data_IF_865820198918
#
_entry.id   IF_865820198918
#
_cell.length_a   1.000
_cell.length_b   1.000
_cell.length_c   1.000
_cell.angle_alpha   90.00
_cell.angle_beta   90.00
_cell.angle_gamma   90.00
#
_symmetry.space_group_name_H-M   'P 1'
#
loop_
_entity.id
_entity.type
_entity.pdbx_description
1 polymer ?
#
# COMPACT_ATOMS: atom_id res chain seq x y z
N UNK A 1 1.16 4.13 13.37
CA UNK A 1 0.30 4.25 12.43
C UNK A 1 0.04 6.10 12.35
N UNK A 2 0.06 5.90 10.84
CA UNK A 2 0.11 7.43 9.90
C UNK A 2 -1.29 7.27 9.86
N UNK A 3 -1.50 8.65 10.51
CA UNK A 3 -3.15 9.02 10.05
C UNK A 3 -3.20 10.47 9.27
N UNK A 4 -3.64 10.31 8.29
CA UNK A 4 -3.64 11.73 7.23
C UNK A 4 -5.40 12.39 6.75
N UNK A 5 -5.65 13.28 8.00
CA UNK A 5 -6.45 13.93 7.82
C UNK A 5 -6.79 14.81 6.13
N UNK A 6 -7.49 13.95 4.92
CA UNK A 6 -8.06 14.64 4.30
C UNK A 6 -8.94 16.12 3.77
N UNK A 7 -8.08 17.14 4.10
CA UNK A 7 -9.23 18.09 3.95
C UNK A 7 -10.51 18.43 2.54
N UNK A 8 -11.51 18.93 2.69
CA UNK A 8 -12.06 18.61 2.03
C UNK A 8 -11.36 19.00 0.39
N UNK A 9 -10.55 19.77 -0.10
CA UNK A 9 -9.98 20.61 -1.45
C UNK A 9 -8.82 19.10 -1.64
N UNK A 10 -8.20 18.42 -0.47
CA UNK A 10 -7.49 17.03 -0.89
C UNK A 10 -8.35 15.95 -1.55
N UNK A 11 -10.10 16.13 -0.44
CA UNK A 11 -10.46 14.87 -0.94
C UNK A 11 -10.99 15.05 -2.36
N UNK A 12 -11.41 16.19 -2.92
CA UNK A 12 -12.05 16.37 -4.01
C UNK A 12 -10.98 16.38 -5.26
N UNK A 13 -9.60 16.51 -5.33
CA UNK A 13 -8.64 16.57 -5.86
C UNK A 13 -8.02 15.34 -5.96
N UNK A 14 -8.02 13.84 -5.19
CA UNK A 14 -7.75 13.06 -4.69
C UNK A 14 -7.92 12.17 -6.42
N UNK A 15 -6.63 11.61 -6.60
CA UNK A 15 -7.09 11.32 -8.17
C UNK A 15 -5.76 10.09 -8.20
N UNK A 16 -6.03 8.80 -9.50
CA UNK A 16 -5.26 7.79 -9.64
C UNK A 16 -4.65 7.87 -10.65
N UNK A 17 -3.32 7.71 -10.97
CA UNK A 17 -2.79 7.84 -11.90
C UNK A 17 -1.62 6.79 -12.46
N UNK A 18 -1.03 6.42 -13.66
CA UNK A 18 -0.17 5.78 -14.03
C UNK A 18 1.23 6.24 -14.70
N UNK A 19 2.49 6.03 -13.41
CA UNK A 19 3.61 6.57 -13.72
C UNK A 19 4.29 5.15 -14.06
N UNK A 20 5.53 5.64 -15.17
CA UNK A 20 6.76 4.91 -15.48
C UNK A 20 8.09 5.05 -14.10
N UNK A 21 8.32 6.16 -13.50
CA UNK A 21 9.15 6.49 -12.53
C UNK A 21 8.27 6.19 -11.18
N UNK A 22 7.22 5.94 -10.70
CA UNK A 22 6.73 5.17 -9.58
C UNK A 22 6.71 4.22 -9.87
N UNK A 23 6.65 2.84 -10.44
CA UNK A 23 7.08 1.74 -11.09
C UNK A 23 8.21 1.49 -10.66
N UNK A 24 9.49 2.40 -11.22
CA UNK A 24 10.96 2.33 -10.80
C UNK A 24 11.13 2.61 -8.59
N UNK A 25 10.37 3.60 -8.34
CA UNK A 25 9.90 3.64 -6.80
C UNK A 25 9.64 2.61 -6.09
N UNK A 26 8.62 1.73 -6.90
CA UNK A 26 8.18 0.85 -6.39
C UNK A 26 9.11 -0.61 -6.10
N UNK A 27 10.16 -0.60 -6.71
CA UNK A 27 10.87 -1.57 -6.95
C UNK A 27 12.18 -1.25 -6.22
N UNK A 28 12.58 -0.44 -6.07
CA UNK A 28 13.92 0.39 -5.15
C UNK A 28 13.46 0.32 -3.48
N UNK A 29 12.74 0.28 -3.50
CA UNK A 29 12.25 0.69 -1.69
C UNK A 29 12.71 -0.20 -0.99
N UNK A 30 13.60 -0.08 -0.38
CA UNK A 30 14.52 -1.27 0.60
C UNK A 30 13.31 -1.80 2.11
N UNK A 31 12.02 -1.43 2.11
CA UNK A 31 11.31 -1.88 3.09
C UNK A 31 10.52 -2.97 2.59
N UNK A 32 10.20 -3.06 1.14
CA UNK A 32 9.25 -4.56 0.85
C UNK A 32 9.74 -5.66 1.51
N UNK A 33 9.33 -6.29 2.21
CA UNK A 33 9.76 -7.71 2.71
C UNK A 33 10.33 -8.55 1.35
N UNK A 34 10.96 -9.48 1.57
CA UNK A 34 11.38 -10.49 0.36
C UNK A 34 10.29 -11.09 -0.22
N UNK A 35 9.18 -11.32 0.84
CA UNK A 35 7.42 -12.05 0.33
C UNK A 35 6.42 -10.61 -0.23
N UNK A 36 7.26 -9.70 -0.05
CA UNK A 36 5.87 -8.20 -0.58
C UNK A 36 6.77 -7.71 -1.56
N UNK A 37 7.74 -8.07 -2.05
CA UNK A 37 8.45 -7.62 -2.78
C UNK A 37 7.97 -7.79 -4.56
N UNK A 38 8.98 -7.24 -5.61
CA UNK A 38 8.26 -7.11 -6.85
C UNK A 38 8.60 -8.68 -7.22
N UNK A 39 8.15 -9.26 -8.56
CA UNK A 39 8.37 -10.96 -8.99
C UNK A 39 10.04 -11.23 -9.32
N UNK A 40 10.12 -12.45 -9.03
CA UNK A 40 11.42 -12.85 -8.87
C UNK A 40 12.39 -12.71 -9.97
N UNK A 41 11.44 -13.06 -11.03
CA UNK A 41 12.41 -12.13 -12.37
C UNK A 41 13.03 -10.95 -12.15
N UNK A 42 12.28 -9.43 -12.00
CA UNK A 42 12.84 -8.33 -11.48
C UNK A 42 13.45 -8.12 -10.46
N UNK A 43 13.12 -9.21 -9.27
CA UNK A 43 14.53 -9.27 -8.27
C UNK A 43 16.25 -9.55 -8.78
N UNK A 44 15.63 -10.49 -9.87
CA UNK A 44 16.94 -11.03 -10.28
C UNK A 44 17.63 -10.07 -11.05
N UNK A 45 16.91 -9.37 -12.19
CA UNK A 45 17.03 -8.52 -12.79
C UNK A 45 18.39 -6.83 -12.02
N UNK A 46 17.28 -6.94 -11.32
CA UNK A 46 17.43 -5.54 -10.38
C UNK A 46 19.13 -6.03 -9.76
N UNK A 47 18.84 -7.27 -9.11
CA UNK A 47 20.34 -7.55 -8.33
C UNK A 47 21.73 -7.65 -9.45
N UNK A 48 21.04 -8.20 -10.70
CA UNK A 48 22.29 -8.40 -11.86
C UNK A 48 22.67 -6.98 -12.08
N UNK A 49 21.98 -5.26 -12.26
CA UNK A 49 22.22 -4.49 -12.43
C UNK A 49 23.17 -3.78 -11.55
N UNK A 50 22.83 -3.95 -9.91
CA UNK A 50 23.40 -3.67 -9.15
C UNK A 50 24.66 -4.15 -9.10
N UNK A 51 25.15 -5.16 -9.22
CA UNK A 51 26.62 -6.29 -9.18
C UNK A 51 27.12 -5.32 -10.04
N UNK A 52 26.65 -4.92 -11.24
CA UNK A 52 27.66 -4.30 -12.55
C UNK A 52 28.13 -3.09 -12.31
N UNK A 53 27.63 -2.54 -10.82
CA UNK A 53 28.08 -1.45 -10.87
C UNK A 53 27.74 -0.14 -11.69
N UNK A 54 26.12 -0.39 -12.17
CA UNK A 54 25.61 0.22 -13.07
C UNK A 54 24.65 1.66 -12.51
N UNK A 55 24.20 1.52 -11.28
CA UNK A 55 23.64 2.33 -10.75
C UNK A 55 24.60 2.67 -9.55
N UNK A 56 25.26 3.52 -9.50
CA UNK A 56 26.16 3.77 -8.05
C UNK A 56 25.54 4.83 -6.84
N UNK A 57 24.63 5.71 -7.77
CA UNK A 57 24.08 6.61 -7.20
C UNK A 57 22.81 5.77 -6.44
N UNK A 58 21.93 5.18 -7.28
CA UNK A 58 20.80 4.44 -6.38
C UNK A 58 21.34 3.28 -5.53
N UNK A 59 22.32 2.89 -5.78
CA UNK A 59 23.25 1.94 -4.90
C UNK A 59 23.15 2.38 -3.44
N UNK A 60 23.66 3.91 -3.11
CA UNK A 60 24.56 4.46 -2.37
C UNK A 60 22.67 5.04 -1.52
N UNK A 61 21.86 5.40 -2.34
CA UNK A 61 20.51 5.66 -1.65
C UNK A 61 19.83 4.09 -0.97
N UNK A 62 20.47 3.02 -1.23
CA UNK A 62 19.72 1.68 -0.69
C UNK A 62 20.71 1.04 0.72
N UNK A 63 21.50 1.92 0.79
CA UNK A 63 22.07 1.62 2.19
C UNK A 63 21.45 2.14 3.19
N UNK A 64 21.05 1.55 4.20
CA UNK A 64 20.00 1.93 5.10
C UNK A 64 19.15 2.93 5.27
N UNK A 65 18.02 2.94 4.24
CA UNK A 65 17.25 4.14 4.46
C UNK A 65 16.06 3.42 4.95
N UNK A 66 15.29 3.77 5.96
CA UNK A 66 14.56 3.12 6.85
C UNK A 66 13.01 3.61 6.38
N UNK A 67 12.88 5.10 6.08
CA UNK A 67 11.57 5.97 6.01
C UNK A 67 11.54 6.39 4.95
N UNK A 68 12.50 7.35 4.52
CA UNK A 68 12.82 8.51 3.70
C UNK A 68 13.42 8.24 2.21
N UNK A 69 13.00 8.41 0.98
CA UNK A 69 13.53 8.58 -0.18
C UNK A 69 13.44 9.80 -0.80
N UNK A 70 14.47 11.00 -1.22
CA UNK A 70 14.25 11.97 -1.89
C UNK A 70 13.11 12.25 -3.29
N UNK A 71 11.98 13.19 -2.73
CA UNK A 71 10.83 12.74 -3.03
C UNK A 71 11.27 13.20 -4.60
N UNK A 72 12.41 14.35 -5.46
CA UNK A 72 13.13 14.41 -6.23
C UNK A 72 12.90 13.98 -7.76
N UNK A 73 13.24 12.31 -7.03
CA UNK A 73 13.75 11.29 -7.80
C UNK A 73 12.02 10.78 -8.30
N UNK A 74 11.01 11.07 -8.05
CA UNK A 74 9.51 10.67 -8.03
C UNK A 74 9.00 11.88 -8.28
N UNK A 75 9.35 12.91 -9.38
CA UNK A 75 8.23 14.00 -9.52
C UNK A 75 6.64 13.57 -9.84
N UNK A 76 5.99 13.70 -9.24
CA UNK A 76 4.28 13.32 -9.12
C UNK A 76 4.10 14.22 -10.21
N UNK A 77 3.42 14.66 -11.28
CA UNK A 77 2.67 14.95 -11.73
C UNK A 77 1.51 15.53 -12.01
N UNK A 78 0.90 16.37 -12.16
CA UNK A 78 -0.38 16.90 -12.49
C UNK A 78 -1.11 16.27 -13.38
N UNK A 79 -2.02 15.31 -12.46
CA UNK A 79 -3.06 13.88 -13.20
C UNK A 79 -3.75 13.92 -14.39
N UNK A 80 -3.07 14.61 -15.37
CA UNK A 80 -4.16 15.04 -16.65
C UNK A 80 -3.59 14.52 -18.13
N UNK A 81 -2.52 13.88 -17.16
CA UNK A 81 -2.10 13.24 -19.19
C UNK A 81 -1.24 12.11 -18.22
N UNK A 82 -1.44 11.08 -19.65
CA UNK A 82 -0.48 9.89 -19.27
C UNK A 82 1.19 10.33 -19.42
N UNK A 83 1.65 9.73 -18.19
CA UNK A 83 3.24 10.00 -18.03
C UNK A 83 4.20 9.35 -18.85
N UNK A 84 4.71 10.24 -19.65
CA UNK A 84 5.65 9.32 -20.92
C UNK A 84 7.27 9.19 -19.71
N UNK A 85 8.10 8.35 -19.70
CA UNK A 85 9.47 8.24 -19.05
C UNK A 85 10.16 9.32 -19.27
N UNK A 86 10.09 9.86 -20.42
CA UNK A 86 11.20 10.65 -21.06
C UNK A 86 10.64 12.40 -19.91
N UNK A 87 9.77 12.44 -19.95
CA UNK A 87 9.12 13.55 -19.60
C UNK A 87 9.41 14.12 -18.18
N UNK A 88 9.26 12.72 -17.35
CA UNK A 88 9.50 12.19 -15.71
C UNK A 88 10.79 12.63 -15.54
N UNK A 89 11.86 12.05 -16.39
CA UNK A 89 12.93 11.72 -16.36
C UNK A 89 13.42 13.43 -16.79
N UNK A 90 12.92 14.41 -17.20
CA UNK A 90 13.40 15.78 -17.48
C UNK A 90 12.90 16.62 -15.76
N UNK A 91 11.35 16.20 -15.90
CA UNK A 91 11.40 16.84 -14.42
C UNK A 91 12.32 16.60 -13.18
N UNK A 92 13.16 15.70 -13.06
CA UNK A 92 14.22 14.96 -11.99
C UNK A 92 15.50 16.41 -12.65
N UNK A 93 15.71 16.60 -13.80
CA UNK A 93 16.60 17.27 -14.00
C UNK A 93 16.55 18.33 -13.72
N UNK A 94 15.33 19.12 -14.00
CA UNK A 94 14.80 20.43 -13.31
C UNK A 94 14.54 20.68 -12.14
N UNK A 95 14.52 20.09 -11.21
CA UNK A 95 14.56 20.01 -9.78
C UNK A 95 15.17 20.88 -9.34
N UNK A 96 14.60 22.02 -8.82
CA UNK A 96 15.94 23.29 -8.72
C UNK A 96 16.69 22.80 -7.47
N UNK A 97 17.66 23.19 -7.53
CA UNK A 97 19.08 23.24 -6.59
C UNK A 97 18.87 22.98 -5.21
N UNK A 98 18.08 24.12 -4.44
CA UNK A 98 17.69 24.32 -3.03
C UNK A 98 16.85 23.05 -2.87
N UNK A 99 15.87 22.26 -3.41
CA UNK A 99 15.42 21.35 -3.40
C UNK A 99 15.91 20.01 -3.29
N UNK A 100 16.82 19.64 -4.03
CA UNK A 100 17.48 18.76 -4.47
C UNK A 100 18.72 18.88 -2.97
N UNK A 101 19.16 19.85 -2.35
CA UNK A 101 20.07 19.87 -1.84
C UNK A 101 19.25 19.33 -0.14
N UNK A 102 17.78 20.49 -0.10
CA UNK A 102 17.19 19.49 0.99
C UNK A 102 16.73 18.54 1.33
N UNK A 103 16.34 17.75 0.37
CA UNK A 103 15.77 16.43 0.20
C UNK A 103 17.09 15.56 0.31
N UNK A 104 18.25 15.68 0.14
CA UNK A 104 19.26 14.96 0.58
C UNK A 104 20.11 15.27 1.76
N UNK A 105 19.85 16.37 2.11
CA UNK A 105 20.01 16.69 4.12
C UNK A 105 19.07 15.81 4.62
N UNK A 106 17.96 15.93 4.28
CA UNK A 106 16.97 14.99 4.85
C UNK A 106 17.29 13.37 4.97
N UNK A 107 17.60 12.98 4.06
CA UNK A 107 18.10 11.70 4.05
C UNK A 107 19.06 11.46 4.94
N UNK A 108 20.05 12.22 5.05
CA UNK A 108 21.19 12.10 6.07
C UNK A 108 20.58 12.04 7.70
N UNK A 109 20.01 13.04 7.63
CA UNK A 109 19.38 13.53 9.40
C UNK A 109 18.16 12.19 9.38
N UNK A 110 17.43 12.04 8.72
CA UNK A 110 16.63 10.72 9.06
C UNK A 110 17.10 9.83 9.26
N UNK A 111 18.35 9.48 9.25
CA UNK A 111 19.44 8.30 9.56
C UNK A 111 19.56 8.15 11.05
N UNK A 112 19.20 6.85 11.89
CA UNK A 112 20.01 6.83 12.77
C UNK A 112 21.02 6.68 13.13
N UNK A 113 22.38 6.58 13.95
CA UNK A 113 23.15 6.45 14.27
C UNK A 113 23.52 4.63 14.04
N UNK A 114 24.31 3.91 13.94
CA UNK A 114 25.71 4.08 13.30
C UNK A 114 25.42 4.40 11.73
N UNK A 115 23.91 4.21 11.17
CA UNK A 115 23.68 4.54 9.93
C UNK A 115 24.08 5.86 9.23
N UNK A 116 23.42 6.77 9.98
CA UNK A 116 23.79 7.88 9.25
C UNK A 116 25.40 8.50 9.11
N UNK A 117 26.22 7.90 9.45
CA UNK A 117 27.58 7.68 9.35
C UNK A 117 27.70 6.61 7.87
N UNK A 118 27.42 5.77 7.45
CA UNK A 118 27.90 4.90 6.02
C UNK A 118 27.07 5.80 5.54
N UNK A 119 25.37 5.67 5.30
CA UNK A 119 25.12 6.97 4.53
C UNK A 119 25.75 8.45 3.92
N UNK A 120 25.72 8.87 4.73
CA UNK A 120 26.71 10.26 4.60
C UNK A 120 28.17 9.64 3.75
N UNK A 121 29.12 8.93 3.97
CA UNK A 121 29.85 7.96 3.15
C UNK A 121 29.53 7.77 1.66
N UNK A 122 28.45 7.34 1.55
CA UNK A 122 27.77 6.48 0.33
C UNK A 122 27.33 7.87 -0.52
N UNK A 123 26.83 8.95 -0.13
CA UNK A 123 26.38 9.74 -0.82
C UNK A 123 27.03 10.97 -1.32
N UNK A 124 28.73 11.33 -0.16
CA UNK A 124 29.48 12.88 -0.61
C UNK A 124 29.94 12.50 -1.53
N UNK A 125 30.16 11.96 -1.99
CA UNK A 125 30.59 11.33 -3.83
C UNK A 125 30.30 11.81 -4.77
N UNK A 126 28.66 11.81 -4.59
CA UNK A 126 27.32 12.58 -5.31
C UNK A 126 27.15 13.64 -4.90
N UNK A 127 26.99 14.05 -3.86
CA UNK A 127 27.11 15.52 -3.23
C UNK A 127 28.07 16.52 -3.50
N UNK A 128 29.08 16.43 -3.66
CA UNK A 128 30.27 16.69 -4.20
C UNK A 128 30.20 17.37 -5.90
N UNK A 129 29.50 16.60 -6.53
CA UNK A 129 28.88 16.72 -8.32
C UNK A 129 28.58 18.31 -8.10
N UNK A 130 27.77 18.61 -6.80
CA UNK A 130 26.73 19.47 -7.20
C UNK A 130 25.51 19.28 -7.68
N UNK A 131 23.86 20.10 -6.78
CA UNK A 131 22.68 19.36 -6.86
C UNK A 131 22.42 19.28 -8.21
N UNK A 132 22.59 19.57 -9.34
CA UNK A 132 21.98 19.97 -10.60
C UNK A 132 22.67 19.19 -11.08
N UNK A 133 24.27 18.79 -11.03
CA UNK A 133 24.89 16.81 -11.65
C UNK A 133 24.17 15.78 -11.26
N UNK A 134 23.80 15.88 -9.70
CA UNK A 134 23.06 14.86 -9.04
C UNK A 134 21.74 14.61 -9.87
N UNK A 135 21.12 15.67 -9.90
CA UNK A 135 19.49 15.76 -10.83
C UNK A 135 19.97 14.89 -12.10
N UNK A 136 21.10 15.29 -12.83
CA UNK A 136 21.19 14.70 -14.02
C UNK A 136 21.68 13.32 -13.63
N UNK A 137 22.43 12.44 -12.66
CA UNK A 137 23.06 11.66 -12.71
C UNK A 137 21.79 10.57 -12.32
N UNK A 138 20.93 11.48 -11.42
CA UNK A 138 19.77 10.27 -10.71
C UNK A 138 18.94 10.36 -11.94
N UNK A 139 18.52 11.08 -13.23
CA UNK A 139 17.99 10.83 -14.32
C UNK A 139 18.41 9.76 -14.98
N UNK A 140 19.82 10.18 -15.26
CA UNK A 140 20.37 9.06 -16.23
C UNK A 140 20.60 7.57 -15.50
N UNK A 141 20.34 7.30 -14.16
CA UNK A 141 20.56 5.98 -13.80
C UNK A 141 18.78 5.57 -13.68
N UNK A 142 17.67 6.03 -13.17
CA UNK A 142 16.82 5.93 -13.04
C UNK A 142 16.39 5.45 -14.61
N UNK A 143 16.86 5.75 -15.63
CA UNK A 143 16.93 5.49 -17.44
C UNK A 143 17.14 4.15 -17.49
N UNK A 144 18.31 3.88 -17.01
CA UNK A 144 19.20 2.29 -16.79
C UNK A 144 18.48 1.44 -16.13
N UNK A 145 17.80 1.82 -15.27
CA UNK A 145 17.17 1.07 -14.66
C UNK A 145 16.41 0.47 -15.09
N UNK A 146 15.09 1.51 -15.84
CA UNK A 146 14.10 1.06 -16.12
C UNK A 146 14.01 0.73 -17.96
N UNK A 147 15.21 0.51 -17.88
CA UNK A 147 15.34 -0.30 -19.90
C UNK A 147 15.74 -1.36 -19.34
N UNK A 148 16.76 -1.52 -18.13
CA UNK A 148 17.00 -2.92 -18.32
C UNK A 148 16.34 -3.84 -17.37
N UNK A 149 15.42 -3.43 -16.79
CA UNK A 149 14.10 -4.20 -15.50
C UNK A 149 12.88 -4.14 -16.31
N UNK A 150 12.54 -2.38 -16.21
CA UNK A 150 10.85 -2.63 -16.39
C UNK A 150 10.32 -2.58 -17.80
N UNK A 151 10.82 -1.56 -18.43
CA UNK A 151 10.78 -1.23 -20.09
C UNK A 151 10.18 -2.82 -20.51
N UNK A 152 11.24 -4.07 -20.21
CA UNK A 152 10.77 -5.13 -21.37
C UNK A 152 8.98 -5.79 -20.77
N UNK A 153 8.97 -5.53 -19.68
CA UNK A 153 7.11 -5.86 -19.26
C UNK A 153 6.62 -4.80 -19.15
N UNK A 154 6.64 -3.32 -19.31
CA UNK A 154 5.80 -2.20 -19.11
C UNK A 154 4.50 -2.74 -20.03
N UNK A 155 3.86 -2.51 -21.00
CA UNK A 155 2.95 -2.74 -21.60
C UNK A 155 1.95 -3.55 -20.88
N UNK A 156 2.55 -4.82 -20.16
CA UNK A 156 1.21 -5.67 -19.28
C UNK A 156 1.48 -4.92 -18.16
N UNK A 157 2.60 -4.35 -17.14
CA UNK A 157 2.47 -3.91 -16.08
C UNK A 157 1.64 -2.55 -16.48
N UNK A 158 1.42 -1.68 -17.38
CA UNK A 158 0.53 -0.47 -17.71
C UNK A 158 -0.70 -0.94 -17.78
N UNK A 159 -0.92 -1.66 -18.52
CA UNK A 159 -2.52 -2.72 -18.75
C UNK A 159 -3.05 -3.00 -17.13
N UNK A 160 -2.52 -3.63 -16.45
CA UNK A 160 -2.36 -4.34 -15.17
C UNK A 160 -2.89 -2.60 -14.27
N UNK A 161 -2.05 -2.05 -14.28
CA UNK A 161 -2.51 -0.38 -13.51
C UNK A 161 -3.07 0.18 -14.03
N UNK A 162 -3.56 0.42 -15.36
CA UNK A 162 -5.06 0.93 -15.96
C UNK A 162 -6.14 0.07 -15.69
N UNK A 163 -5.90 -1.43 -15.72
CA UNK A 163 -7.43 -2.37 -14.92
C UNK A 163 -7.52 -2.05 -13.83
N UNK A 164 -6.38 -1.53 -12.60
CA UNK A 164 -6.78 -1.08 -11.62
C UNK A 164 -7.58 0.16 -11.23
N UNK A 165 -6.74 0.90 -11.91
CA UNK A 165 -7.40 2.33 -11.96
C UNK A 165 -9.07 2.32 -12.18
N UNK A 166 -9.52 1.90 -13.74
CA UNK A 166 -10.58 1.76 -13.97
C UNK A 166 -11.57 1.05 -12.94
N UNK A 167 -11.19 -0.20 -12.40
CA UNK A 167 -11.92 -0.86 -10.76
C UNK A 167 -11.82 0.46 -9.70
N UNK A 168 -10.87 0.78 -9.63
CA UNK A 168 -11.23 2.17 -8.62
C UNK A 168 -11.96 3.29 -8.80
N UNK A 169 -11.68 3.65 -10.46
CA UNK A 169 -13.06 4.66 -10.77
C UNK A 169 -14.22 4.32 -10.83
N UNK A 170 -14.91 2.81 -10.99
CA UNK A 170 -16.05 2.33 -10.54
C UNK A 170 -16.37 2.05 -8.87
N UNK A 171 -16.03 2.04 -8.02
CA UNK A 171 -15.64 2.05 -6.79
C UNK A 171 -16.14 2.99 -6.44
N UNK A 172 -15.39 5.00 -7.27
CA UNK A 172 -15.46 5.96 -6.37
C UNK A 172 -17.03 6.05 -7.18
N UNK A 173 -17.76 5.88 -8.25
CA UNK A 173 -18.37 6.21 -8.64
C UNK A 173 -19.86 5.33 -7.60
N UNK A 174 -19.64 4.40 -7.64
CA UNK A 174 -20.73 3.25 -6.82
C UNK A 174 -20.91 3.57 -5.38
N UNK A 175 -19.98 3.93 -4.64
CA UNK A 175 -19.48 3.68 -3.13
C UNK A 175 -18.85 4.89 -2.79
N UNK A 176 -18.19 6.32 -3.47
CA UNK A 176 -17.80 7.38 -2.74
C UNK A 176 -16.38 6.72 -3.22
N UNK A 177 -15.45 8.04 -2.71
CA UNK A 177 -13.78 8.10 -2.24
C UNK A 177 -13.34 7.23 -1.67
N UNK A 178 -14.00 7.62 -0.20
CA UNK A 178 -13.62 6.75 1.05
C UNK A 178 -13.54 5.62 1.01
N UNK A 179 -14.56 4.48 0.06
CA UNK A 179 -14.65 2.93 -0.06
C UNK A 179 -13.46 2.50 -1.18
N UNK A 180 -13.17 3.46 -2.46
CA UNK A 180 -11.70 3.25 -2.98
C UNK A 180 -10.70 3.15 -2.16
N UNK A 181 -10.49 4.21 -1.46
CA UNK A 181 -9.55 4.16 -0.27
C UNK A 181 -9.32 3.33 0.51
N UNK A 182 -10.06 2.73 1.43
CA UNK A 182 -9.96 1.78 2.45
C UNK A 182 -9.99 0.17 1.24
N UNK A 183 -10.50 0.18 0.49
CA UNK A 183 -10.45 -1.09 -0.45
C UNK A 183 -8.66 -1.08 -1.21
N UNK A 184 -7.32 -0.12 -1.02
CA UNK A 184 -6.23 -0.40 -1.75
C UNK A 184 -5.27 -1.04 -1.15
N UNK A 185 -5.41 -1.43 0.25
CA UNK A 185 -4.89 -2.79 0.51
C UNK A 185 -5.21 -2.72 2.17
N UNK A 186 -5.57 -4.11 2.43
CA UNK A 186 -6.11 -4.69 3.88
C UNK A 186 -5.76 -3.90 5.10
N UNK A 187 -4.83 -3.61 5.26
CA UNK A 187 -4.42 -2.72 6.61
C UNK A 187 -4.45 -1.22 6.11
N UNK A 188 -4.37 -0.55 4.85
CA UNK A 188 -5.00 0.54 4.87
C UNK A 188 -6.67 0.48 5.05
N UNK A 189 -6.87 2.07 5.73
CA UNK A 189 -8.52 2.08 6.34
C UNK A 189 -8.90 3.63 6.23
N UNK A 190 -9.60 3.76 5.35
CA UNK A 190 -10.36 5.48 5.32
C UNK A 190 -12.02 5.32 6.01
N UNK A 191 -11.66 6.21 7.37
CA UNK A 191 -12.65 6.29 8.11
C UNK A 191 -13.28 8.00 7.96
N UNK A 192 -14.27 8.50 7.21
CA UNK A 192 -14.93 10.10 6.94
C UNK A 192 -13.62 10.46 5.90
N UNK A 193 -12.71 11.48 6.31
CA UNK A 193 -11.74 12.10 5.97
C UNK A 193 -10.29 11.43 6.49
N UNK A 194 -9.88 11.00 7.08
CA UNK A 194 -9.11 10.04 7.79
C UNK A 194 -8.69 9.10 7.10
N UNK A 195 -7.52 8.91 6.36
CA UNK A 195 -6.68 8.09 5.84
C UNK A 195 -5.42 7.46 6.55
N UNK A 196 -6.04 5.99 7.40
CA UNK A 196 -4.75 5.33 8.42
C UNK A 196 -4.04 4.81 7.58
N UNK A 197 -2.75 4.53 8.01
CA UNK A 197 -2.27 3.12 7.03
C UNK A 197 -0.82 2.98 8.48
N UNK A 198 -0.89 1.92 8.72
CA UNK A 198 0.15 1.33 10.00
C UNK A 198 1.83 1.77 9.15
N UNK A 199 2.61 2.74 10.04
CA UNK A 199 3.81 3.00 10.15
C UNK A 199 4.57 2.97 11.00
N UNK A 200 5.94 3.14 11.09
CA UNK A 200 7.10 2.38 11.93
C UNK A 200 6.78 3.56 13.14
N UNK A 201 6.28 5.09 12.48
CA UNK A 201 6.35 6.27 13.65
C UNK A 201 4.67 6.46 13.75
N UNK A 202 4.45 7.27 14.49
CA UNK A 202 2.76 7.78 14.97
C UNK A 202 2.74 8.96 14.21
N UNK A 203 2.55 9.52 13.07
CA UNK A 203 2.34 10.62 12.45
C UNK A 203 1.06 10.88 11.98
N UNK A 204 0.66 12.10 12.84
CA UNK A 204 -0.71 12.38 12.65
C UNK A 204 -0.82 13.66 11.19
N UNK A 205 -0.97 14.03 10.53
CA UNK A 205 -0.87 15.12 9.49
C UNK A 205 -1.95 15.89 8.86
N UNK A 206 -2.27 16.82 8.50
CA UNK A 206 -3.64 17.05 7.50
C UNK A 206 -2.71 17.86 6.02
N UNK A 207 -3.90 17.64 5.14
CA UNK A 207 -3.13 18.18 3.87
C UNK A 207 -4.52 18.73 3.02
N UNK A 208 -4.55 19.91 2.72
CA UNK A 208 -5.20 20.37 1.63
C UNK A 208 -5.04 20.32 0.33
N UNK A 209 -3.46 19.46 0.00
CA UNK A 209 -3.44 19.05 -1.21
C UNK A 209 -3.66 17.79 -1.77
N UNK A 210 -4.19 17.47 -2.93
CA UNK A 210 -4.18 16.35 -3.08
C UNK A 210 -3.38 14.98 -2.94
N UNK A 211 -3.81 14.04 -2.83
CA UNK A 211 -3.23 13.00 -2.94
C UNK A 211 -2.98 12.08 -4.28
N UNK A 212 -2.34 11.39 -5.02
CA UNK A 212 -2.10 11.06 -6.07
C UNK A 212 -1.60 9.32 -5.31
N UNK A 213 -2.57 8.71 -6.31
CA UNK A 213 -2.60 7.50 -5.71
C UNK A 213 -2.25 6.71 -7.28
N UNK A 214 -0.89 6.09 -6.92
CA UNK A 214 -0.54 5.57 -8.18
C UNK A 214 -0.27 3.64 -7.79
N UNK A 215 -1.59 2.93 -8.27
CA UNK A 215 -1.00 1.27 -9.01
C UNK A 215 0.23 1.02 -9.04
N UNK A 216 0.44 -0.33 -8.32
CA UNK A 216 1.94 -0.90 -8.79
C UNK A 216 1.79 -2.72 -8.85
N UNK A 217 1.87 -2.89 -10.01
CA UNK A 217 1.61 -4.42 -10.05
C UNK A 217 3.24 -5.03 -9.41
N UNK A 218 4.19 -4.33 -9.30
CA UNK A 218 5.96 -4.56 -9.00
C UNK A 218 5.52 -4.21 -6.82
N UNK A 219 4.87 -4.43 -6.49
CA UNK A 219 4.96 -4.16 -4.92
C UNK A 219 3.84 -5.32 -4.48
N UNK A 220 4.21 -5.63 -3.01
CA UNK A 220 2.54 -6.00 -2.79
C UNK A 220 2.31 -5.01 -1.23
N UNK A 221 2.75 -4.29 -0.75
CA UNK A 221 2.95 -2.90 0.07
C UNK A 221 2.24 -1.86 -0.38
N UNK A 222 2.54 -0.76 0.49
CA UNK A 222 2.64 0.92 0.22
C UNK A 222 4.04 1.12 0.06
N UNK A 223 3.87 2.17 -0.88
CA UNK A 223 4.82 3.92 -0.19
C UNK A 223 4.55 5.21 -0.20
N UNK A 224 4.21 5.78 0.91
CA UNK A 224 3.28 6.95 0.93
C UNK A 224 4.58 8.14 0.88
N UNK A 225 4.37 8.90 0.08
CA UNK A 225 5.75 10.27 0.79
C UNK A 225 4.32 11.11 0.91
N UNK A 226 4.96 12.00 2.15
CA UNK A 226 4.60 12.96 2.11
C UNK A 226 5.70 14.44 2.59
N UNK A 227 6.07 14.80 1.60
CA UNK A 227 7.33 15.70 1.99
C UNK A 227 6.40 17.21 2.36
N UNK A 228 6.63 17.89 3.51
CA UNK A 228 6.02 19.25 3.83
C UNK A 228 6.42 20.35 2.60
N UNK A 229 7.88 19.97 1.87
CA UNK A 229 7.88 21.15 0.99
C UNK A 229 7.61 20.70 -0.42
N UNK A 230 6.92 19.12 -0.41
CA UNK A 230 6.29 19.23 -2.12
C UNK A 230 5.08 19.80 -2.46
N UNK A 231 5.60 21.18 -2.85
CA UNK A 231 4.10 22.12 -3.38
C UNK A 231 3.28 20.93 -3.91
N UNK A 232 3.50 19.56 -4.91
CA UNK A 232 2.66 19.09 -5.88
C UNK A 232 1.83 18.14 -4.78
N UNK A 233 1.88 18.15 -3.42
CA UNK A 233 1.12 17.26 -2.64
C UNK A 233 1.84 15.84 -2.27
N UNK A 234 0.88 15.32 -1.21
CA UNK A 234 1.53 13.59 -0.88
C UNK A 234 0.93 12.93 -1.74
N UNK A 235 1.87 11.78 -2.53
CA UNK A 235 1.26 10.56 -2.88
C UNK A 235 1.68 9.04 -2.53
N UNK A 236 0.77 7.68 -2.87
CA UNK A 236 1.00 6.60 -2.38
C UNK A 236 1.01 5.98 -3.37
N UNK A 237 1.52 5.13 -3.32
CA UNK A 237 1.97 4.02 -4.50
C UNK A 237 1.46 2.64 -3.39
N UNK A 238 0.35 1.88 -4.15
CA UNK A 238 -0.46 0.78 -3.59
C UNK A 238 0.09 -0.36 -4.81
N UNK A 239 -0.41 -1.55 -4.30
CA UNK A 239 -0.52 -2.68 -4.70
C UNK A 239 -1.42 -2.91 -5.78
N UNK A 240 -1.67 -2.83 -7.01
CA UNK A 240 -2.40 -3.38 -8.30
C UNK A 240 -3.09 -4.70 -7.88
N UNK A 241 -4.41 -4.62 -8.09
CA UNK A 241 -4.87 -5.56 -7.62
C UNK A 241 -4.78 -7.03 -8.91
N UNK A 242 -4.08 -8.11 -8.77
CA UNK A 242 -4.16 -8.82 -10.00
C UNK A 242 -5.25 -9.38 -10.51
N UNK A 243 -5.57 -9.68 -12.12
CA UNK A 243 -6.92 -9.98 -12.44
C UNK A 243 -7.27 -11.23 -11.97
N UNK A 244 -6.46 -12.05 -11.51
CA UNK A 244 -6.95 -13.40 -10.85
C UNK A 244 -7.57 -13.43 -9.34
N UNK A 245 -7.75 -12.29 -8.76
CA UNK A 245 -7.50 -11.63 -7.45
C UNK A 245 -8.82 -10.28 -7.71
N UNK A 246 -8.89 -9.90 -8.90
CA UNK A 246 -9.83 -8.97 -9.07
C UNK A 246 -10.69 -9.15 -9.74
N UNK A 247 -11.10 -10.62 -9.90
CA UNK A 247 -12.98 -11.45 -9.28
C UNK A 247 -13.22 -11.23 -8.09
N UNK A 248 -12.81 -11.13 -7.01
CA UNK A 248 -13.53 -10.57 -5.73
C UNK A 248 -13.21 -8.95 -5.49
N UNK A 249 -14.09 -8.09 -5.49
CA UNK A 249 -13.76 -7.36 -4.20
C UNK A 249 -13.23 -8.06 -3.21
N UNK A 250 -12.92 -7.12 -2.54
CA UNK A 250 -12.86 -7.81 -0.54
C UNK A 250 -13.55 -8.56 0.26
N UNK A 251 -14.37 -9.27 -0.40
CA UNK A 251 -14.82 -10.60 0.22
C UNK A 251 -14.04 -11.63 0.31
N UNK A 252 -12.79 -11.58 -0.08
CA UNK A 252 -11.98 -13.07 -0.07
C UNK A 252 -11.02 -12.55 0.77
N UNK A 253 -10.79 -11.96 2.32
CA UNK A 253 -10.24 -12.27 3.60
C UNK A 253 -10.96 -11.35 4.83
N UNK A 254 -12.04 -10.69 4.32
CA UNK A 254 -12.97 -10.41 5.53
C UNK A 254 -13.54 -11.93 5.99
N UNK A 255 -13.24 -12.49 7.04
CA UNK A 255 -13.80 -13.38 7.98
C UNK A 255 -15.74 -13.15 7.78
N UNK A 256 -16.48 -13.60 7.46
CA UNK A 256 -18.24 -13.20 7.47
C UNK A 256 -18.30 -12.72 8.75
N UNK A 257 -17.81 -13.24 9.94
CA UNK A 257 -17.99 -12.30 11.41
C UNK A 257 -17.31 -10.85 11.58
N UNK A 258 -16.43 -10.67 10.54
CA UNK A 258 -15.92 -8.89 10.61
C UNK A 258 -16.94 -8.10 10.10
N UNK A 259 -17.88 -8.85 9.18
CA UNK A 259 -19.08 -7.43 8.95
C UNK A 259 -20.18 -7.51 9.84
N UNK A 260 -20.05 -8.50 11.05
CA UNK A 260 -21.56 -8.62 12.03
C UNK A 260 -20.10 -8.00 13.13
N UNK A 261 -18.90 -8.01 13.93
CA UNK A 261 -18.73 -7.45 14.95
C UNK A 261 -17.53 -6.45 14.67
N UNK A 262 -17.33 -6.48 13.08
CA UNK A 262 -16.68 -5.31 13.18
C UNK A 262 -15.04 -5.41 12.91
N UNK A 263 -14.24 -4.74 11.92
CA UNK A 263 -12.81 -5.30 12.03
C UNK A 263 -11.86 -5.66 13.13
N UNK A 264 -12.13 -4.16 14.33
CA UNK A 264 -10.93 -4.23 15.19
C UNK A 264 -11.28 -5.15 16.03
N UNK A 265 -12.80 -5.59 16.35
CA UNK A 265 -13.44 -6.68 16.99
C UNK A 265 -13.22 -8.16 16.83
N UNK A 266 -13.52 -8.32 15.70
CA UNK A 266 -12.66 -9.57 15.08
C UNK A 266 -11.15 -9.35 14.97
N UNK A 267 -10.31 -8.58 14.82
CA UNK A 267 -8.91 -8.99 14.93
C UNK A 267 -8.26 -9.07 16.38
N UNK A 268 -8.97 -8.17 17.05
CA UNK A 268 -8.46 -8.99 18.38
C UNK A 268 -9.25 -10.41 18.96
N UNK A 269 -10.25 -10.28 18.73
CA UNK A 269 -11.17 -11.92 18.65
C UNK A 269 -9.74 -12.97 18.24
N UNK A 270 -8.83 -12.67 16.86
CA UNK A 270 -8.41 -13.52 16.08
C UNK A 270 -7.26 -13.63 17.35
N UNK A 271 -6.51 -12.72 17.88
CA UNK A 271 -5.53 -12.41 18.90
C UNK A 271 -5.85 -13.39 20.58
N UNK A 272 -6.55 -13.34 20.71
CA UNK A 272 -7.59 -13.87 21.95
C UNK A 272 -7.46 -15.33 21.66
N UNK A 273 -6.95 -15.93 20.61
CA UNK A 273 -6.65 -17.64 20.90
C UNK A 273 -5.72 -18.28 22.07
N UNK A 274 -5.12 -17.35 22.01
CA UNK A 274 -4.28 -17.19 23.64
C UNK A 274 -4.58 -16.11 24.14
N UNK A 275 -4.22 -16.23 25.60
CA UNK A 275 -4.67 -15.16 27.32
C UNK A 275 -3.75 -13.52 26.85
N UNK A 276 -4.45 -12.52 26.37
CA UNK A 276 -3.40 -11.69 26.93
C UNK A 276 -4.13 -10.71 27.76
N UNK A 277 -2.96 -9.50 27.84
CA UNK A 277 -3.68 -8.57 28.71
C UNK A 277 -3.92 -7.41 27.72
N UNK A 278 -5.13 -6.30 28.36
CA UNK A 278 -5.30 -5.18 27.58
C UNK A 278 -4.16 -4.21 27.39
N UNK A 279 -3.27 -4.55 28.27
CA UNK A 279 -2.03 -3.43 27.81
C UNK A 279 -1.09 -4.31 26.38
N UNK A 280 -0.86 -5.49 26.63
CA UNK A 280 -0.31 -6.07 25.54
C UNK A 280 -1.25 -6.22 23.87
N UNK A 281 -2.40 -6.37 24.05
CA UNK A 281 -3.29 -6.62 22.74
C UNK A 281 -3.28 -4.99 22.41
N UNK A 282 -3.26 -3.90 23.21
CA UNK A 282 -3.20 -2.57 23.03
C UNK A 282 -1.68 -2.23 22.06
N UNK A 283 -0.90 -2.65 22.81
CA UNK A 283 0.78 -2.91 22.30
C UNK A 283 0.65 -3.20 20.78
N UNK A 284 0.05 -4.74 20.85
CA UNK A 284 0.10 -5.57 19.45
C UNK A 284 -0.85 -4.45 18.30
N UNK A 285 -1.67 -4.37 18.57
CA UNK A 285 -2.77 -3.64 17.48
C UNK A 285 -2.37 -2.15 17.41
N UNK A 286 -1.60 -1.25 18.15
CA UNK A 286 -1.52 0.13 17.99
C UNK A 286 -2.65 0.92 18.20
N UNK A 287 -3.41 0.01 19.39
CA UNK A 287 -4.47 0.83 19.96
C UNK A 287 -4.04 1.42 21.84
N UNK A 288 -5.07 3.07 21.68
CA UNK A 288 -5.04 2.76 23.04
C UNK A 288 -5.68 1.86 24.45
N UNK A 289 -5.04 1.69 25.61
CA UNK A 289 -5.51 0.88 26.16
C UNK A 289 -6.86 1.20 26.58
N UNK A 290 -7.50 2.11 26.47
CA UNK A 290 -9.22 2.56 26.50
C UNK A 290 -9.95 2.29 25.44
N UNK A 291 -9.73 2.37 24.26
CA UNK A 291 -10.00 1.57 23.16
C UNK A 291 -10.16 -0.19 23.03
N UNK A 292 -8.89 -0.47 23.69
CA UNK A 292 -9.06 -2.33 23.19
C UNK A 292 -10.21 -1.89 24.83
N UNK A 293 -10.08 -1.93 26.02
CA UNK A 293 -11.19 -2.08 27.22
C UNK A 293 -12.10 -1.81 26.47
N UNK A 294 -12.81 -1.06 26.01
CA UNK A 294 -14.27 -0.69 25.29
C UNK A 294 -14.35 -1.90 24.21
N UNK A 295 -13.43 -2.06 23.62
CA UNK A 295 -14.20 -3.76 22.32
C UNK A 295 -13.67 -4.63 23.24
N UNK A 296 -12.92 -5.23 24.43
CA UNK A 296 -13.36 -5.74 24.84
C UNK A 296 -14.69 -6.22 25.38
N UNK A 297 -14.74 -5.70 26.30
CA UNK A 297 -16.13 -5.26 27.13
C UNK A 297 -17.38 -5.68 25.79
N UNK A 298 -16.93 -5.39 24.97
CA UNK A 298 -18.73 -5.70 24.01
C UNK A 298 -18.01 -7.08 23.77
N UNK A 299 -17.44 -7.91 23.41
CA UNK A 299 -16.82 -8.59 23.22
C UNK A 299 -17.22 -9.52 24.07
N UNK A 300 -16.95 -9.53 25.34
CA UNK A 300 -17.47 -9.74 26.50
C UNK A 300 -18.92 -10.05 26.89
N UNK A 301 -19.94 -9.02 26.61
CA UNK A 301 -21.15 -8.92 26.83
C UNK A 301 -21.32 -9.56 25.85
N UNK A 302 -21.27 -9.69 24.25
CA UNK A 302 -21.76 -10.92 23.49
C UNK A 302 -21.34 -12.20 24.06
N UNK A 303 -20.07 -12.86 24.94
CA UNK A 303 -20.17 -14.20 24.99
C UNK A 303 -18.78 -14.65 24.31
N UNK A 304 -18.37 -13.72 23.62
CA UNK A 304 -16.87 -14.10 22.65
C UNK A 304 -15.82 -13.97 23.31
N UNK A 305 -15.50 -13.38 24.38
CA UNK A 305 -14.13 -13.33 25.30
C UNK A 305 -14.47 -14.03 26.68
N UNK A 306 -13.96 -14.04 27.59
CA UNK A 306 -13.72 -14.22 28.63
C UNK A 306 -12.57 -13.82 29.64
N UNK A 307 -12.73 -13.43 30.65
CA UNK A 307 -12.00 -12.76 31.97
C UNK A 307 -11.68 -13.72 32.92
N UNK A 308 -10.22 -14.01 33.00
CA UNK A 308 -9.48 -14.56 34.33
C UNK A 308 -8.32 -13.69 34.60
N UNK A 309 -8.68 -13.21 36.22
CA UNK A 309 -7.98 -12.65 36.92
C UNK A 309 -6.96 -13.33 37.30
N UNK A 310 -5.68 -12.90 37.41
CA UNK A 310 -4.30 -13.94 37.68
C UNK A 310 -3.53 -12.56 38.55
N UNK A 311 -3.83 -12.69 40.06
CA UNK A 311 -2.94 -11.71 40.65
C UNK A 311 -3.54 -10.49 40.48
N UNK A 312 -2.49 -9.67 40.24
CA UNK A 312 -2.78 -8.17 39.70
C UNK A 312 -3.58 -7.81 38.10
N UNK A 313 -2.87 -9.05 37.26
CA UNK A 313 -3.28 -8.90 35.86
C UNK A 313 -5.23 -9.22 35.72
N UNK A 314 -5.06 -8.99 34.80
CA UNK A 314 -6.76 -9.24 34.10
C UNK A 314 -6.17 -9.89 32.42
N UNK A 315 -6.38 -11.34 32.14
CA UNK A 315 -6.24 -11.50 30.84
C UNK A 315 -8.05 -11.86 30.33
N UNK A 316 -8.07 -11.71 29.29
CA UNK A 316 -8.97 -12.26 28.13
C UNK A 316 -8.49 -12.84 27.41
N UNK A 317 -9.26 -13.75 27.01
CA UNK A 317 -9.07 -15.48 25.91
C UNK A 317 -10.76 -15.15 25.48
N UNK A 318 -10.40 -16.15 24.45
CA UNK A 318 -11.55 -16.28 23.02
C UNK A 318 -12.29 -17.32 24.05
N UNK A 319 -13.65 -17.69 23.70
CA UNK A 319 -14.55 -18.81 24.16
C UNK A 319 -14.60 -19.94 23.49
N UNK A 320 -15.00 -21.12 23.85
CA UNK A 320 -15.36 -22.19 23.03
C UNK A 320 -16.59 -21.36 21.63
N UNK A 321 -16.98 -20.83 21.93
CA UNK A 321 -18.46 -20.31 21.15
C UNK A 321 -17.62 -19.67 20.24
N UNK A 322 -17.04 -18.73 20.59
CA UNK A 322 -16.06 -18.24 19.36
C UNK A 322 -15.84 -18.41 18.51
N UNK A 323 -14.56 -19.65 19.52
CA UNK A 323 -13.78 -20.90 18.68
C UNK A 323 -14.25 -21.06 17.17
N UNK A 324 -15.40 -21.73 17.76
CA UNK A 324 -16.40 -22.43 16.71
C UNK A 324 -17.56 -21.78 16.00
N UNK A 325 -17.51 -20.64 15.99
CA UNK A 325 -18.17 -19.57 15.22
C UNK A 325 -17.36 -19.28 13.88
N UNK A 326 -16.04 -18.62 14.13
CA UNK A 326 -14.82 -18.50 13.61
C UNK A 326 -14.21 -19.61 13.05
N UNK A 327 -14.79 -20.73 13.05
CA UNK A 327 -14.63 -22.26 12.17
C UNK A 327 -15.66 -22.07 11.11
N UNK A 328 -16.86 -22.48 12.00
CA UNK A 328 -18.39 -22.63 10.97
C UNK A 328 -18.01 -21.40 9.94
N UNK A 329 -18.16 -20.61 10.06
CA UNK A 329 -18.14 -18.94 9.13
C UNK A 329 -16.80 -19.28 8.29
N UNK A 330 -15.52 -19.55 8.86
CA UNK A 330 -14.70 -19.90 7.58
C UNK A 330 -14.76 -21.34 6.65
N UNK A 331 -15.71 -22.45 7.07
CA UNK A 331 -16.22 -23.60 6.54
C UNK A 331 -17.67 -23.03 5.88
N UNK A 332 -18.38 -22.06 5.90
CA UNK A 332 -19.54 -21.98 5.39
C UNK A 332 -18.66 -21.50 3.72
N UNK A 333 -18.28 -21.25 3.18
CA UNK A 333 -17.02 -21.05 1.80
C UNK A 333 -16.90 -21.74 0.47
N UNK A 334 -16.72 -23.27 1.62
CA UNK A 334 -15.75 -24.44 1.14
C UNK A 334 -16.19 -25.54 0.20
N UNK A 335 -18.39 -25.49 0.77
CA UNK A 335 -18.45 -26.40 0.11
C UNK A 335 -20.03 -26.00 -0.41
N UNK A 336 -20.56 -25.25 -0.92
CA UNK A 336 -21.93 -25.42 -1.65
C UNK A 336 -21.19 -25.46 -2.95
N UNK A 337 -21.52 -26.89 -3.60
CA UNK A 337 -21.87 -26.90 -5.18
C UNK A 337 -23.14 -25.90 -5.47
N UNK A 338 -23.10 -25.68 -6.23
CA UNK A 338 -23.80 -24.92 -7.36
C UNK A 338 -24.86 -26.03 -7.80
N UNK A 339 -25.99 -25.49 -7.37
CA UNK A 339 -27.11 -26.15 -8.28
C UNK A 339 -27.17 -26.41 -9.92
N UNK A 340 -27.86 -27.76 -10.16
CA UNK A 340 -27.02 -27.95 -11.48
C UNK A 340 -28.88 -26.95 -12.58
N UNK A 341 -28.18 -26.12 -13.50
CA UNK A 341 -28.99 -25.28 -14.64
C UNK A 341 -29.90 -26.14 -14.78
N UNK A 342 -31.22 -26.15 -14.70
CA UNK A 342 -32.27 -26.80 -15.40
C UNK A 342 -32.04 -26.56 -16.51
N UNK A 343 -31.83 -27.11 -17.80
CA UNK A 343 -31.85 -27.19 -19.29
C UNK A 343 -33.25 -26.71 -19.40
N UNK A 344 -33.59 -25.38 -19.97
CA UNK A 344 -34.75 -25.52 -21.36
C UNK A 344 -34.45 -26.47 -21.78
N UNK A 345 -35.40 -27.85 -21.77
CA UNK A 345 -35.63 -28.56 -22.98
C UNK A 345 -36.53 -28.07 -24.24
N UNK A 346 -36.11 -28.14 -24.94
CA UNK A 346 -36.49 -26.88 -26.10
C UNK A 346 -37.95 -28.19 -27.04
N UNK A 347 -38.72 -27.55 -27.12
CA UNK A 347 -40.27 -28.04 -28.11
C UNK A 347 -39.88 -27.23 -29.06
N UNK A 348 -39.32 -28.20 -30.14
CA UNK A 348 -39.13 -28.35 -31.53
C UNK A 348 -41.15 -29.28 -32.02
N UNK A 349 -41.73 -28.30 -32.36
CA UNK A 349 -42.82 -28.20 -33.30
C UNK A 349 -42.25 -27.52 -34.46
N UNK A 350 -42.66 -28.80 -35.96
CA UNK A 350 -42.30 -28.51 -36.89
C UNK A 350 -43.94 -28.03 -37.58
N UNK A 351 -43.84 -26.79 -38.61
CA UNK A 351 -44.96 -26.64 -38.89
C UNK A 351 -44.68 -26.08 -40.46
N UNK A 352 -44.84 -27.24 -41.51
CA UNK A 352 -44.75 -27.32 -42.60
C UNK A 352 -46.15 -26.50 -43.53
N UNK A 353 -46.48 -25.29 -44.01
CA UNK A 353 -47.17 -24.82 -44.78
C UNK A 353 -46.72 -23.87 -46.38
N UNK A 354 -46.61 -24.84 -47.56
CA UNK A 354 -46.34 -23.94 -48.75
C UNK A 354 -47.35 -22.87 -49.19
N UNK A 355 -46.64 -22.15 -49.49
CA UNK A 355 -47.37 -21.32 -50.91
C UNK A 355 -46.35 -20.30 -51.28
#
# INVERSE_FOLDING_TARGET
MTDILLRARALVGTRFAVSPLMQAAAVLHPRVPSECGPPQAVRHALHLIFAEGRLPFLAALRHDVRDYAPDFLTPARSAHEASELDDELHQITRTPAAVVARQMIRLVEDCEPPATHRMTSAVRPFLELGEDRLAERAALELEVLWKAVIAPMWPVLRARANDDVDRRARLVLRYGLARALDSLHPAIACHADVLSLPGSRAVSASTDLPIVLFPSPLTRSWLLSMDPWNQRGPYLIYPAASGATAARPAETARHPLTDVIGHTRFTLLVTLSAAHTTSDLARRHHLSASTVSYHLAHLHRAGLVTRVRTGKQVRYRQTALAAELMDQAGRGRRGAPLPPRRGQEGESSAGVISA
#
